data_IF_341793700558
#
_entry.id   IF_341793700558
#
_cell.length_a   1.000
_cell.length_b   1.000
_cell.length_c   1.000
_cell.angle_alpha   90.00
_cell.angle_beta   90.00
_cell.angle_gamma   90.00
#
_symmetry.space_group_name_H-M   'P 1'
#
loop_
_entity.id
_entity.type
_entity.pdbx_description
1 polymer ?
#
# COMPACT_ATOMS: atom_id res chain seq x y z
N UNK A 1 -3.08 -2.62 -15.19
CA UNK A 1 -4.39 -2.34 -14.32
C UNK A 1 -4.19 -0.24 -13.88
N UNK A 2 -5.29 0.06 -14.54
CA UNK A 2 -5.14 1.49 -14.58
C UNK A 2 -6.17 2.06 -13.14
N UNK A 3 -5.96 3.57 -13.25
CA UNK A 3 -5.96 4.27 -11.87
C UNK A 3 -7.80 3.93 -11.58
N UNK A 4 -8.70 3.85 -12.49
CA UNK A 4 -9.84 3.71 -12.35
C UNK A 4 -10.28 2.74 -11.75
N UNK A 5 -9.66 0.96 -12.18
CA UNK A 5 -9.43 -0.29 -11.72
C UNK A 5 -8.84 -0.35 -10.09
N UNK A 6 -8.30 0.92 -9.94
CA UNK A 6 -8.08 0.64 -8.47
C UNK A 6 -9.14 0.89 -7.68
N UNK A 7 -10.40 1.58 -8.03
CA UNK A 7 -10.83 2.49 -7.25
C UNK A 7 -12.11 1.56 -6.77
N UNK A 8 -12.11 0.30 -7.61
CA UNK A 8 -13.31 -0.50 -7.66
C UNK A 8 -13.03 -1.58 -6.46
N UNK A 9 -12.42 -1.50 -5.10
CA UNK A 9 -12.02 -2.08 -4.41
C UNK A 9 -10.99 -2.12 -3.20
N UNK A 10 -10.61 -2.77 -2.98
CA UNK A 10 -9.40 -2.23 -2.31
C UNK A 10 -8.03 -3.44 -2.95
N UNK A 11 -6.43 -3.24 -2.78
CA UNK A 11 -5.91 -3.49 -3.26
C UNK A 11 -4.80 -4.03 -2.33
N UNK A 12 -4.50 -4.62 -1.86
CA UNK A 12 -3.73 -5.73 -1.18
C UNK A 12 -2.06 -5.36 -1.95
N UNK A 13 -1.13 -4.52 -0.40
CA UNK A 13 -0.26 -4.42 -0.92
C UNK A 13 0.47 -5.85 -0.16
N UNK A 14 1.65 -6.84 -0.23
CA UNK A 14 2.22 -7.85 1.02
C UNK A 14 3.69 -7.32 0.18
N UNK A 15 4.68 -7.26 1.56
CA UNK A 15 5.76 -6.89 1.73
C UNK A 15 6.02 -4.90 1.43
N UNK A 16 6.63 -4.24 2.69
CA UNK A 16 6.54 -2.73 2.34
C UNK A 16 7.96 -2.58 3.08
N UNK A 17 8.62 -3.72 2.07
CA UNK A 17 10.20 -2.71 2.05
C UNK A 17 9.96 -1.59 0.82
N UNK A 18 10.99 -1.59 0.35
CA UNK A 18 11.46 -0.10 -0.68
C UNK A 18 10.35 -0.19 -1.92
N UNK A 19 9.81 -1.35 -2.49
CA UNK A 19 8.75 -1.51 -3.60
C UNK A 19 7.55 -1.56 -2.76
N UNK A 20 7.06 -1.99 -1.84
CA UNK A 20 6.14 -2.17 -1.14
C UNK A 20 5.64 -0.37 -0.66
N UNK A 21 6.63 0.32 0.10
CA UNK A 21 6.36 1.34 0.32
C UNK A 21 5.94 2.51 -0.88
N UNK A 22 6.57 2.48 -1.93
CA UNK A 22 6.55 3.00 -3.01
C UNK A 22 5.24 3.28 -3.79
N UNK A 23 4.69 1.37 -3.70
CA UNK A 23 3.70 1.13 -4.68
C UNK A 23 2.13 1.77 -3.83
N UNK A 24 2.53 1.58 -2.11
CA UNK A 24 1.30 2.03 -1.24
C UNK A 24 1.12 3.62 -1.45
N UNK A 25 2.24 4.18 -1.62
CA UNK A 25 2.36 5.50 -2.02
C UNK A 25 1.49 6.48 -3.42
N UNK A 26 1.84 5.30 -4.54
CA UNK A 26 1.11 5.61 -5.84
C UNK A 26 -0.01 5.41 -5.45
N UNK A 27 -0.74 3.83 -5.11
CA UNK A 27 -1.93 3.51 -5.29
C UNK A 27 -2.66 4.13 -4.12
N UNK A 28 -2.46 5.14 -3.14
CA UNK A 28 -3.18 5.90 -2.23
C UNK A 28 -2.96 7.80 -3.00
N UNK A 29 -2.52 7.77 -3.64
CA UNK A 29 -2.35 9.35 -4.18
C UNK A 29 -3.30 8.98 -5.80
N UNK A 30 -3.70 7.92 -6.26
CA UNK A 30 -4.49 7.87 -6.60
C UNK A 30 -5.37 6.80 -6.26
N UNK A 31 -6.53 7.62 -5.21
CA UNK A 31 -7.17 7.44 -4.24
C UNK A 31 -7.88 5.85 -4.13
N UNK A 32 -7.06 4.87 -4.29
CA UNK A 32 -7.52 3.55 -4.05
C UNK A 32 -7.94 3.35 -2.81
N UNK A 33 -8.47 2.19 -2.48
CA UNK A 33 -8.11 1.91 -0.81
C UNK A 33 -7.29 0.24 -0.82
N UNK A 34 -6.35 0.78 0.04
CA UNK A 34 -5.36 -0.34 0.14
C UNK A 34 -4.82 -0.51 1.69
N UNK A 35 -4.94 -2.17 1.58
CA UNK A 35 -4.42 -2.97 2.60
C UNK A 35 -3.01 -3.33 2.03
N UNK A 36 -2.20 -3.03 3.79
CA UNK A 36 -1.09 -3.12 3.65
C UNK A 36 0.10 -3.87 4.90
N UNK A 37 0.41 -4.87 4.23
CA UNK A 37 1.05 -5.58 5.06
C UNK A 37 2.55 -6.42 4.65
N UNK A 38 3.37 -6.26 5.77
CA UNK A 38 4.47 -6.90 6.21
C UNK A 38 4.85 -7.75 6.64
N UNK A 39 5.57 -8.87 6.84
CA UNK A 39 6.11 -10.02 7.93
C UNK A 39 7.45 -9.62 8.82
N UNK A 40 7.78 -8.03 8.15
CA UNK A 40 8.87 -7.18 9.23
C UNK A 40 8.67 -6.57 10.06
N UNK A 41 8.58 -6.79 11.61
CA UNK A 41 7.76 -5.11 12.01
C UNK A 41 8.89 -4.69 12.51
N UNK A 42 9.03 -3.51 11.76
CA UNK A 42 9.97 -2.44 11.99
C UNK A 42 8.92 -0.64 12.41
N UNK A 43 9.46 -0.14 12.86
CA UNK A 43 8.65 0.98 13.18
C UNK A 43 8.32 1.54 11.71
N UNK A 44 9.03 1.56 10.61
CA UNK A 44 8.51 2.28 9.20
C UNK A 44 7.37 1.23 8.54
N UNK A 45 7.74 -0.02 8.74
CA UNK A 45 6.71 -1.08 8.40
C UNK A 45 5.10 -0.23 9.19
N UNK A 46 5.02 -0.28 10.59
CA UNK A 46 4.01 0.44 10.94
C UNK A 46 3.42 2.03 10.77
N UNK A 47 4.62 2.79 10.14
CA UNK A 47 3.96 4.00 9.86
C UNK A 47 3.00 3.96 8.28
N UNK A 48 3.40 3.09 7.85
CA UNK A 48 3.07 2.85 6.51
C UNK A 48 1.71 2.22 6.23
N UNK A 49 1.55 1.02 7.29
CA UNK A 49 0.27 0.62 7.49
C UNK A 49 -0.64 1.13 8.20
N UNK A 50 0.02 2.15 9.02
CA UNK A 50 -0.97 3.34 9.70
C UNK A 50 -1.44 4.28 8.84
N UNK A 51 -0.85 4.78 7.90
CA UNK A 51 -1.08 5.70 6.78
C UNK A 51 -2.23 5.05 5.97
#
# INVERSE_FOLDING_TARGET
MTPELWRQGEVAVLGLGRSGDAATRLLRAHHAAVYASDRASSAEVEKVAAA
#
